data_IF_330125186901
#
_entry.id   IF_330125186901
#
_cell.length_a   1.000
_cell.length_b   1.000
_cell.length_c   1.000
_cell.angle_alpha   90.00
_cell.angle_beta   90.00
_cell.angle_gamma   90.00
#
_symmetry.space_group_name_H-M   'P 1'
#
loop_
_entity.id
_entity.type
_entity.pdbx_description
1 polymer ?
#
# COMPACT_ATOMS: atom_id res chain seq x y z
N UNK A 1 9.97 -14.62 -14.47
CA UNK A 1 10.33 -15.00 -16.57
C UNK A 1 9.90 -16.11 -16.61
N UNK A 2 9.56 -16.55 -17.80
CA UNK A 2 8.84 -18.13 -18.13
C UNK A 2 9.86 -18.54 -18.97
N UNK A 3 10.54 -19.76 -18.15
CA UNK A 3 11.82 -20.35 -19.66
C UNK A 3 10.96 -21.50 -19.77
N UNK A 4 11.20 -22.13 -21.13
CA UNK A 4 10.20 -23.15 -21.63
C UNK A 4 11.81 -24.10 -21.79
N UNK A 5 11.91 -25.16 -20.86
CA UNK A 5 12.73 -26.37 -20.56
C UNK A 5 12.03 -27.67 -21.98
N UNK A 6 13.51 -26.87 -23.46
CA UNK A 6 12.61 -28.20 -24.33
C UNK A 6 13.03 -29.46 -23.97
N UNK A 7 14.17 -29.61 -23.79
CA UNK A 7 14.35 -30.66 -22.95
C UNK A 7 13.34 -31.75 -22.54
N UNK A 8 12.84 -31.52 -21.37
CA UNK A 8 11.67 -32.14 -20.60
C UNK A 8 10.32 -31.90 -20.88
N UNK A 9 10.04 -30.73 -22.03
CA UNK A 9 8.83 -30.16 -22.59
C UNK A 9 8.42 -29.24 -21.00
N UNK A 10 8.92 -29.39 -20.35
CA UNK A 10 8.41 -28.23 -18.71
C UNK A 10 8.37 -26.93 -18.97
N UNK A 11 7.48 -26.22 -18.20
CA UNK A 11 7.50 -24.86 -18.09
C UNK A 11 8.15 -24.14 -16.67
N UNK A 12 9.25 -23.70 -16.85
CA UNK A 12 9.79 -23.59 -15.57
C UNK A 12 9.54 -21.65 -15.28
N UNK A 13 8.97 -21.55 -14.44
CA UNK A 13 8.42 -19.86 -13.89
C UNK A 13 9.75 -19.59 -13.06
N UNK A 14 10.09 -18.19 -12.61
CA UNK A 14 10.04 -17.54 -11.21
C UNK A 14 9.84 -16.54 -11.27
N UNK A 15 9.46 -16.53 -10.10
CA UNK A 15 8.50 -14.74 -9.65
C UNK A 15 8.89 -14.72 -8.37
N UNK A 16 8.69 -13.35 -7.72
CA UNK A 16 8.82 -13.33 -6.50
C UNK A 16 6.90 -13.09 -5.63
N UNK A 17 7.03 -13.73 -4.33
CA UNK A 17 6.10 -13.55 -3.49
C UNK A 17 6.02 -13.33 -2.43
N UNK A 18 5.20 -12.67 -1.62
CA UNK A 18 5.60 -13.06 -0.09
C UNK A 18 4.90 -14.42 0.61
N UNK A 19 5.73 -13.99 1.98
CA UNK A 19 5.93 -15.44 2.67
C UNK A 19 4.21 -16.08 3.03
N UNK A 20 3.57 -14.78 3.12
CA UNK A 20 2.04 -15.46 3.66
C UNK A 20 0.79 -16.19 2.55
N UNK A 21 1.64 -15.58 0.93
CA UNK A 21 1.09 -16.06 -0.01
C UNK A 21 1.35 -17.45 -0.54
N UNK A 22 2.30 -18.10 0.07
CA UNK A 22 3.23 -19.03 -0.38
C UNK A 22 2.10 -20.34 -0.25
N UNK A 23 1.16 -20.10 1.07
CA UNK A 23 0.55 -21.51 1.13
C UNK A 23 -0.55 -21.64 -0.29
N UNK A 24 -1.62 -20.25 -0.05
CA UNK A 24 -2.31 -20.06 -1.78
C UNK A 24 -1.97 -20.09 -2.45
N UNK A 25 -0.54 -20.42 -3.35
CA UNK A 25 -0.30 -20.13 -4.45
C UNK A 25 0.12 -21.82 -4.62
N UNK A 26 0.66 -22.58 -3.99
CA UNK A 26 0.79 -23.97 -3.38
C UNK A 26 -0.68 -24.21 -3.77
N UNK A 27 -1.27 -24.26 -2.84
CA UNK A 27 -2.82 -24.64 -3.37
C UNK A 27 -3.75 -24.28 -4.75
N UNK A 28 -3.37 -23.24 -5.06
CA UNK A 28 -3.81 -23.04 -6.63
C UNK A 28 -3.16 -24.10 -7.87
N UNK A 29 -1.99 -23.98 -7.37
CA UNK A 29 -1.19 -24.91 -8.27
C UNK A 29 -1.44 -26.35 -8.52
N UNK A 30 -1.70 -26.68 -6.82
CA UNK A 30 -2.35 -28.17 -6.77
C UNK A 30 -3.90 -28.04 -7.43
N UNK A 31 -4.65 -27.43 -7.24
CA UNK A 31 -6.47 -27.24 -8.03
C UNK A 31 -5.53 -27.61 -9.60
N UNK A 32 -5.09 -26.76 -10.21
CA UNK A 32 -4.74 -26.63 -11.72
C UNK A 32 -3.57 -28.01 -11.98
N UNK A 33 -2.97 -28.25 -11.14
CA UNK A 33 -2.88 -29.93 -11.65
C UNK A 33 -3.86 -30.86 -11.82
N UNK A 34 -4.64 -30.77 -11.01
CA UNK A 34 -5.49 -31.63 -11.10
C UNK A 34 -6.92 -31.40 -12.11
N UNK A 35 -7.10 -30.20 -12.31
CA UNK A 35 -8.42 -29.19 -13.32
C UNK A 35 -7.35 -29.61 -14.94
N UNK A 36 -6.14 -29.87 -14.74
CA UNK A 36 -5.38 -30.04 -16.35
C UNK A 36 -5.01 -32.00 -16.51
N UNK A 37 -5.88 -32.58 -15.68
CA UNK A 37 -5.52 -33.72 -15.50
C UNK A 37 -3.95 -34.74 -15.77
N UNK A 38 -3.06 -33.55 -15.63
CA UNK A 38 -1.79 -33.99 -16.09
C UNK A 38 -1.07 -35.67 -15.05
N UNK A 39 -1.08 -36.16 -15.16
CA UNK A 39 -0.30 -37.14 -14.35
C UNK A 39 0.92 -36.63 -13.53
N UNK A 40 1.90 -35.65 -13.71
CA UNK A 40 2.93 -35.28 -12.82
C UNK A 40 2.42 -33.93 -12.32
N UNK A 41 2.66 -33.62 -10.76
CA UNK A 41 2.10 -32.67 -10.21
C UNK A 41 2.95 -31.52 -10.08
N UNK A 42 2.22 -30.55 -9.99
CA UNK A 42 3.17 -29.30 -9.85
C UNK A 42 4.40 -28.68 -8.90
N UNK A 43 5.45 -28.86 -8.93
CA UNK A 43 6.65 -28.37 -8.83
C UNK A 43 6.75 -26.90 -7.89
N UNK A 44 6.28 -27.02 -6.53
CA UNK A 44 6.96 -25.86 -5.94
C UNK A 44 8.00 -25.42 -4.91
N UNK A 45 9.10 -24.77 -5.57
CA UNK A 45 10.28 -24.48 -4.88
C UNK A 45 10.84 -23.45 -4.04
N UNK A 46 10.95 -23.24 -3.36
CA UNK A 46 11.91 -21.74 -2.25
C UNK A 46 13.04 -21.65 -3.06
N UNK A 47 13.44 -20.69 -3.65
CA UNK A 47 14.83 -20.34 -4.03
C UNK A 47 15.48 -19.22 -3.31
N UNK A 48 16.88 -19.82 -2.56
CA UNK A 48 17.02 -18.81 -1.57
C UNK A 48 18.39 -17.59 -3.02
N UNK A 49 18.03 -16.81 -3.19
CA UNK A 49 19.14 -15.90 -3.65
C UNK A 49 19.70 -14.67 -3.17
N UNK A 50 20.63 -14.29 -4.01
CA UNK A 50 20.89 -12.88 -3.42
C UNK A 50 20.71 -11.77 -4.36
N UNK A 51 19.58 -11.72 -4.85
CA UNK A 51 18.75 -10.65 -5.24
C UNK A 51 18.02 -9.85 -4.50
N UNK A 52 17.93 -8.82 -4.74
CA UNK A 52 17.34 -7.64 -4.38
C UNK A 52 15.74 -7.85 -4.39
N UNK A 53 14.88 -8.29 -3.50
CA UNK A 53 13.80 -8.62 -3.56
C UNK A 53 12.52 -7.47 -3.94
N UNK A 54 11.81 -7.23 -4.26
CA UNK A 54 10.80 -6.21 -4.54
C UNK A 54 10.32 -5.80 -3.24
N UNK A 55 9.84 -4.42 -2.89
CA UNK A 55 9.19 -4.03 -1.46
C UNK A 55 7.58 -4.10 -2.00
N UNK A 56 6.95 -4.34 -1.04
CA UNK A 56 5.55 -4.44 -0.94
C UNK A 56 4.95 -4.22 0.47
N UNK A 57 4.18 -3.21 0.17
CA UNK A 57 3.33 -3.02 1.65
C UNK A 57 2.25 -3.06 1.34
N UNK A 58 1.14 -3.17 2.56
CA UNK A 58 -0.27 -3.55 2.41
C UNK A 58 -1.13 -2.46 2.57
N UNK A 59 -1.95 -2.39 1.67
CA UNK A 59 -2.58 -0.88 2.19
C UNK A 59 -3.90 -0.43 2.08
N UNK A 60 -5.00 -0.16 3.08
CA UNK A 60 -6.28 -0.28 3.07
C UNK A 60 -6.49 0.78 2.25
N UNK A 61 -7.78 1.27 1.54
CA UNK A 61 -8.49 2.13 0.59
C UNK A 61 -8.04 3.26 1.53
N UNK A 62 -7.97 4.15 2.73
CA UNK A 62 -7.28 5.13 2.86
C UNK A 62 -6.15 5.57 2.48
N UNK A 63 -5.20 4.52 3.08
CA UNK A 63 -3.74 4.66 2.93
C UNK A 63 -3.22 4.21 1.36
N UNK A 64 -4.08 4.19 0.53
CA UNK A 64 -3.23 3.92 -0.38
C UNK A 64 -3.46 4.90 -1.25
N UNK A 65 -3.81 5.94 -1.35
CA UNK A 65 -3.90 7.21 -1.71
C UNK A 65 -2.76 7.72 -1.30
N UNK A 66 -2.08 7.87 0.00
CA UNK A 66 -0.99 8.31 0.71
C UNK A 66 0.33 7.64 -0.36
N UNK A 67 -0.27 6.38 -0.10
CA UNK A 67 0.92 5.80 -0.64
C UNK A 67 1.59 5.58 -2.07
N UNK A 68 0.63 5.89 -2.90
CA UNK A 68 0.39 6.45 -4.75
C UNK A 68 1.51 7.54 -4.39
N UNK A 69 0.61 8.54 -3.30
CA UNK A 69 1.46 10.56 -3.20
C UNK A 69 2.86 9.75 -2.78
N UNK A 70 3.64 9.30 -2.40
CA UNK A 70 4.90 8.39 -1.62
C UNK A 70 5.53 8.42 -2.55
N UNK A 71 5.19 6.76 -3.47
CA UNK A 71 5.35 6.25 -4.59
C UNK A 71 5.63 6.93 -5.84
N UNK A 72 4.96 7.88 -5.96
CA UNK A 72 5.57 8.45 -7.27
C UNK A 72 6.42 9.59 -7.12
N UNK A 73 6.94 9.83 -5.80
CA UNK A 73 8.46 10.43 -5.61
C UNK A 73 9.79 9.35 -5.41
N UNK A 74 9.04 8.40 -4.92
CA UNK A 74 10.42 7.31 -5.49
C UNK A 74 9.92 5.84 -4.14
N UNK A 75 10.12 4.78 -4.89
CA UNK A 75 9.60 3.48 -3.94
C UNK A 75 10.80 3.21 -2.98
N UNK A 76 10.52 3.06 -1.40
CA UNK A 76 11.66 2.91 -0.56
C UNK A 76 12.59 1.70 -0.86
N UNK A 77 13.37 1.67 -0.67
CA UNK A 77 14.42 0.04 -0.48
C UNK A 77 13.63 -0.68 0.16
N UNK A 78 13.98 -1.88 -0.21
CA UNK A 78 13.27 -3.63 0.77
C UNK A 78 13.95 -3.21 1.92
N UNK A 79 13.00 -3.67 3.04
CA UNK A 79 12.98 -3.20 4.32
C UNK A 79 13.33 -2.10 4.89
N UNK A 80 12.94 -0.69 4.65
CA UNK A 80 13.26 0.72 4.74
C UNK A 80 12.05 1.10 5.28
N UNK A 81 12.05 1.95 6.53
CA UNK A 81 11.11 2.32 7.11
C UNK A 81 10.09 3.02 6.40
N UNK A 82 8.16 2.98 6.09
CA UNK A 82 7.77 3.42 5.24
C UNK A 82 7.33 4.48 5.47
N UNK A 83 8.16 5.63 4.33
CA UNK A 83 7.47 7.07 4.83
C UNK A 83 6.20 7.07 4.93
N UNK A 84 5.41 6.31 3.82
CA UNK A 84 3.82 6.92 4.04
C UNK A 84 3.40 7.08 5.30
N UNK A 85 3.69 6.52 6.51
CA UNK A 85 2.98 6.84 7.75
C UNK A 85 3.18 8.02 8.38
N UNK A 86 4.55 8.35 7.86
CA UNK A 86 4.58 10.30 8.67
C UNK A 86 3.86 10.99 7.60
N UNK A 87 3.48 10.83 6.19
CA UNK A 87 2.99 11.84 5.32
C UNK A 87 1.66 11.91 5.15
N UNK A 88 0.81 10.56 6.32
CA UNK A 88 -0.63 10.76 6.71
C UNK A 88 -0.78 12.07 7.51
N UNK A 89 0.39 12.40 8.53
CA UNK A 89 0.13 12.94 9.54
C UNK A 89 0.43 14.68 8.70
N UNK A 90 1.78 14.66 8.67
CA UNK A 90 2.38 15.88 8.14
C UNK A 90 2.24 16.44 6.66
N UNK A 91 1.78 15.60 6.38
CA UNK A 91 1.04 16.13 4.19
C UNK A 91 -0.62 16.87 4.76
N UNK A 92 -1.26 16.54 5.50
CA UNK A 92 -2.53 17.30 5.91
C UNK A 92 -2.04 18.83 7.01
N UNK A 93 -0.80 18.33 7.70
CA UNK A 93 -0.68 19.22 8.40
C UNK A 93 -0.47 20.30 7.98
N UNK A 94 0.82 20.25 6.82
CA UNK A 94 1.41 21.40 5.96
C UNK A 94 0.49 22.25 5.26
N UNK A 95 -0.28 21.27 4.77
CA UNK A 95 -1.40 21.82 3.84
C UNK A 95 -2.53 22.75 4.92
N UNK A 96 -2.81 22.74 5.95
CA UNK A 96 -3.57 23.12 6.52
C UNK A 96 -2.96 24.45 7.22
N UNK A 97 -1.85 24.69 7.13
CA UNK A 97 -0.93 25.97 7.95
C UNK A 97 -0.78 26.76 6.90
N UNK A 98 -0.93 26.26 5.59
CA UNK A 98 -1.30 26.90 4.43
C UNK A 98 -2.44 27.59 3.76
N UNK A 99 -3.08 26.66 4.31
CA UNK A 99 -4.36 27.04 3.54
C UNK A 99 -5.32 27.45 4.86
N UNK A 100 -4.74 27.72 5.86
CA UNK A 100 -5.75 27.53 6.50
C UNK A 100 -6.70 29.07 6.84
N UNK A 101 -7.75 29.57 5.85
CA UNK A 101 -8.82 30.42 5.61
C UNK A 101 -9.67 29.88 5.44
N UNK A 102 -10.71 29.98 6.40
CA UNK A 102 -12.20 29.22 6.57
C UNK A 102 -12.64 29.68 5.23
N UNK A 103 -12.39 30.22 4.67
CA UNK A 103 -13.31 30.65 3.22
C UNK A 103 -13.21 29.35 2.08
N UNK A 104 -11.68 29.03 1.82
CA UNK A 104 -11.22 28.41 1.10
C UNK A 104 -11.39 26.89 1.09
N UNK A 105 -10.93 26.90 2.87
CA UNK A 105 -11.82 25.55 3.37
C UNK A 105 -13.22 24.91 3.25
N UNK A 106 -14.06 25.87 3.28
CA UNK A 106 -15.42 25.42 2.99
C UNK A 106 -15.74 24.95 1.77
N UNK A 107 -15.06 26.37 0.68
CA UNK A 107 -15.10 25.74 -0.65
C UNK A 107 -14.58 24.38 -0.82
N UNK A 108 -13.35 23.72 -0.61
CA UNK A 108 -13.51 22.49 -0.73
C UNK A 108 -14.01 21.41 -0.15
N UNK A 109 -14.35 22.12 1.01
CA UNK A 109 -15.72 20.94 1.31
C UNK A 109 -16.84 20.81 0.84
N UNK A 110 -17.35 21.55 0.24
CA UNK A 110 -18.53 21.13 -0.69
C UNK A 110 -18.08 21.13 -2.27
N UNK A 111 -16.45 21.31 -2.53
CA UNK A 111 -16.82 20.68 -3.66
C UNK A 111 -16.29 19.15 -3.65
N UNK A 112 -15.67 18.72 -2.34
CA UNK A 112 -15.43 17.14 -2.37
C UNK A 112 -16.27 16.87 -1.55
N UNK A 113 -17.33 16.98 -1.09
CA UNK A 113 -18.56 16.77 -0.73
C UNK A 113 -20.04 16.13 -2.39
N UNK A 114 -19.26 17.39 -3.00
CA UNK A 114 -20.29 16.83 -4.18
C UNK A 114 -19.28 15.68 -4.76
N UNK A 115 -18.02 15.26 -4.77
CA UNK A 115 -17.40 14.04 -5.40
C UNK A 115 -17.57 12.56 -4.70
N UNK A 116 -18.17 12.76 -3.18
CA UNK A 116 -18.60 11.99 -2.55
C UNK A 116 -19.60 11.36 -2.85
N UNK A 117 -20.92 12.41 -3.32
CA UNK A 117 -22.15 12.18 -3.66
C UNK A 117 -21.98 11.36 -4.84
N UNK A 118 -21.35 11.73 -5.65
CA UNK A 118 -21.02 11.17 -7.15
C UNK A 118 -20.25 9.93 -7.20
N UNK A 119 -19.80 9.26 -6.24
CA UNK A 119 -18.69 8.20 -5.75
C UNK A 119 -19.39 7.21 -6.50
N UNK A 120 -20.53 6.81 -7.65
CA UNK A 120 -20.85 5.41 -8.20
C UNK A 120 -20.27 6.06 -9.31
N UNK A 121 -19.87 7.42 -9.88
CA UNK A 121 -19.77 7.31 -11.58
C UNK A 121 -18.14 7.12 -11.54
N UNK A 122 -17.32 7.68 -10.28
CA UNK A 122 -15.99 8.06 -10.63
C UNK A 122 -14.78 6.84 -10.33
N UNK A 123 -13.63 6.62 -10.81
CA UNK A 123 -13.33 5.72 -10.69
C UNK A 123 -12.70 5.79 -8.85
N UNK A 124 -12.33 4.48 -8.35
CA UNK A 124 -11.44 4.27 -6.95
C UNK A 124 -10.52 4.89 -6.47
N UNK A 125 -10.31 5.57 -7.17
CA UNK A 125 -8.29 6.14 -6.97
C UNK A 125 -8.90 7.81 -6.42
N UNK A 126 -10.00 8.50 -7.34
CA UNK A 126 -10.45 9.67 -7.29
C UNK A 126 -11.54 9.96 -5.59
N UNK A 127 -11.90 8.53 -5.23
CA UNK A 127 -12.80 8.54 -3.85
C UNK A 127 -11.87 8.75 -3.07
N UNK A 128 -10.63 7.52 -3.30
CA UNK A 128 -10.10 7.75 -1.84
C UNK A 128 -8.92 9.24 -1.33
N UNK A 129 -8.94 9.77 -2.68
CA UNK A 129 -8.22 11.38 -2.98
C UNK A 129 -9.33 12.21 -1.89
N UNK A 130 -10.46 11.92 -2.30
CA UNK A 130 -11.34 12.99 -2.35
C UNK A 130 -11.35 12.51 -0.53
N UNK A 131 -11.03 11.42 0.07
CA UNK A 131 -11.21 11.11 1.32
C UNK A 131 -10.29 11.59 2.24
N UNK A 132 -9.31 11.57 1.71
CA UNK A 132 -7.85 12.44 1.99
C UNK A 132 -8.49 13.65 2.38
N UNK A 133 -8.83 14.73 0.91
CA UNK A 133 -8.87 16.01 0.83
C UNK A 133 -9.97 16.50 2.28
N UNK A 134 -10.88 15.26 2.42
CA UNK A 134 -11.94 15.35 3.71
C UNK A 134 -11.56 15.42 5.17
N UNK A 135 -10.27 14.76 4.65
CA UNK A 135 -9.91 15.14 6.45
C UNK A 135 -9.21 15.39 6.54
N UNK A 136 -8.29 15.78 5.58
CA UNK A 136 -7.34 17.44 5.46
C UNK A 136 -8.30 18.59 5.59
N UNK A 137 -9.36 18.86 5.48
CA UNK A 137 -10.35 20.16 6.04
C UNK A 137 -10.67 19.60 7.40
N UNK A 138 -11.12 18.60 8.10
CA UNK A 138 -11.40 18.25 9.03
C UNK A 138 -10.09 18.71 10.03
N UNK A 139 -9.28 18.36 9.49
CA UNK A 139 -8.06 18.46 10.81
C UNK A 139 -7.71 20.02 10.47
N UNK A 140 -8.02 21.18 9.71
CA UNK A 140 -7.45 22.32 9.49
C UNK A 140 -8.54 23.08 10.67
N UNK A 141 -10.10 22.88 10.39
CA UNK A 141 -11.21 23.27 11.02
C UNK A 141 -10.88 22.83 13.13
N UNK A 142 -10.12 22.06 13.30
CA UNK A 142 -9.56 21.73 14.24
C UNK A 142 -8.33 22.14 14.90
N UNK A 143 -7.50 22.46 14.44
CA UNK A 143 -6.47 23.47 14.34
C UNK A 143 -6.37 25.14 14.51
N UNK A 144 -7.37 25.65 13.87
CA UNK A 144 -8.22 26.44 13.98
C UNK A 144 -8.98 27.03 15.33
N UNK A 145 -9.68 25.92 15.63
CA UNK A 145 -10.43 26.02 17.03
C UNK A 145 -9.37 26.31 18.25
N UNK A 146 -8.18 25.69 18.50
CA UNK A 146 -7.52 25.55 19.22
C UNK A 146 -6.56 26.69 19.75
N UNK A 147 -6.03 27.53 20.52
CA UNK A 147 -4.85 28.64 20.87
C UNK A 147 -3.64 27.84 20.77
N UNK A 148 -2.72 28.65 19.91
CA UNK A 148 -1.34 27.68 20.20
C UNK A 148 -0.09 27.02 20.23
N UNK A 149 -0.70 26.26 21.49
CA UNK A 149 0.13 25.81 22.57
C UNK A 149 -0.23 23.87 22.04
N UNK A 150 -1.26 24.17 22.28
CA UNK A 150 -2.23 22.64 21.84
C UNK A 150 -1.94 21.82 20.49
N UNK A 151 -1.82 22.54 19.71
CA UNK A 151 -1.38 22.01 18.69
C UNK A 151 0.19 21.05 18.56
N UNK A 152 1.16 21.79 18.95
CA UNK A 152 2.41 21.04 19.58
C UNK A 152 2.29 20.01 20.10
N UNK A 153 1.45 20.00 20.97
CA UNK A 153 1.52 18.86 21.96
C UNK A 153 0.41 17.56 21.56
N UNK A 154 -0.12 17.99 20.56
CA UNK A 154 -1.21 16.64 19.82
C UNK A 154 -0.35 16.34 18.61
N UNK A 155 0.73 17.08 17.98
CA UNK A 155 1.62 16.73 16.84
C UNK A 155 2.95 15.73 17.55
N UNK A 156 3.33 15.92 18.70
CA UNK A 156 4.30 15.56 19.39
C UNK A 156 3.62 13.93 19.78
N UNK A 157 2.97 14.02 20.10
CA UNK A 157 1.75 12.56 20.93
C UNK A 157 1.38 11.60 19.74
N UNK A 158 0.99 12.38 18.31
CA UNK A 158 0.89 11.38 16.90
C UNK A 158 2.03 11.14 16.61
N UNK A 159 3.32 11.71 16.55
CA UNK A 159 4.34 11.15 15.95
C UNK A 159 4.99 9.95 17.08
N UNK A 160 4.65 9.99 18.45
CA UNK A 160 5.00 9.22 19.77
C UNK A 160 4.35 7.74 18.89
N UNK A 161 2.84 7.80 18.68
CA UNK A 161 1.88 7.05 18.48
C UNK A 161 2.40 6.26 17.53
N UNK A 162 2.58 7.01 16.03
CA UNK A 162 3.20 6.48 15.06
C UNK A 162 4.32 5.49 14.88
N UNK A 163 5.20 6.26 16.15
CA UNK A 163 6.74 5.42 16.47
C UNK A 163 6.23 3.85 16.69
N UNK A 164 5.26 3.98 17.46
CA UNK A 164 5.16 2.65 18.58
C UNK A 164 4.41 1.68 17.70
N UNK A 165 3.88 1.95 16.51
CA UNK A 165 3.18 0.80 15.59
C UNK A 165 4.13 0.71 14.21
N UNK A 166 5.30 0.54 15.13
CA UNK A 166 6.25 0.13 14.02
C UNK A 166 6.95 -0.98 14.13
N UNK A 167 5.83 -1.79 14.45
CA UNK A 167 6.20 -3.69 14.37
C UNK A 167 5.89 -3.88 12.78
N UNK A 168 7.49 -3.71 12.18
CA UNK A 168 7.71 -4.40 11.04
C UNK A 168 7.25 -5.78 10.68
N UNK A 169 6.31 -6.07 10.10
CA UNK A 169 6.24 -7.83 9.90
C UNK A 169 6.90 -8.47 8.53
N UNK A 170 8.10 -8.84 8.84
CA UNK A 170 9.00 -9.71 7.94
C UNK A 170 8.54 -10.38 7.03
N UNK A 171 8.29 -9.42 5.75
CA UNK A 171 8.74 -10.23 4.82
C UNK A 171 9.44 -10.55 4.05
N UNK A 172 9.80 -11.64 4.30
CA UNK A 172 10.80 -12.37 3.72
C UNK A 172 10.55 -12.78 1.74
N UNK A 173 11.05 -12.19 0.55
CA UNK A 173 10.66 -12.17 -0.63
C UNK A 173 11.48 -13.61 -0.54
N UNK A 174 9.80 -14.47 -0.92
CA UNK A 174 10.24 -15.96 -1.47
C UNK A 174 10.23 -15.67 -2.94
N UNK A 175 11.64 -15.88 -3.68
CA UNK A 175 11.82 -16.29 -4.74
C UNK A 175 11.49 -18.17 -5.10
N UNK A 176 10.04 -17.85 -5.83
CA UNK A 176 9.73 -19.25 -6.28
C UNK A 176 9.97 -19.57 -7.41
N UNK A 177 10.59 -21.19 -7.77
CA UNK A 177 10.50 -21.70 -8.96
C UNK A 177 8.89 -22.86 -8.74
N UNK A 178 8.61 -22.65 -9.77
CA UNK A 178 6.91 -23.75 -10.78
C UNK A 178 7.14 -24.20 -11.69
N UNK A 179 7.72 -25.61 -11.69
CA UNK A 179 7.37 -26.23 -12.74
C UNK A 179 6.27 -26.97 -13.48
N UNK A 180 5.82 -26.34 -14.52
CA UNK A 180 4.77 -27.10 -15.47
C UNK A 180 5.03 -28.51 -15.96
N UNK A 181 4.29 -29.16 -15.71
CA UNK A 181 5.00 -30.83 -16.86
C UNK A 181 3.47 -30.77 -17.37
#
# INVERSE_FOLDING_TARGET
MLSLDVTNKCLVGEGWSPMFAAPEIQEALQRAAVDSNSQVGSIFQVLRTKEMPPTFFRTNKFTTAFQEIVDAYGVAKYREANPTLFTIVTFPFLFAVMFGDWGHGICLLLATMYLILKEKKFSSQVISLTKVATFMFLLSLVLDWQNSHIVLLYVAVLIVACIFHIKQFPLHGLKIFVSCL
#
